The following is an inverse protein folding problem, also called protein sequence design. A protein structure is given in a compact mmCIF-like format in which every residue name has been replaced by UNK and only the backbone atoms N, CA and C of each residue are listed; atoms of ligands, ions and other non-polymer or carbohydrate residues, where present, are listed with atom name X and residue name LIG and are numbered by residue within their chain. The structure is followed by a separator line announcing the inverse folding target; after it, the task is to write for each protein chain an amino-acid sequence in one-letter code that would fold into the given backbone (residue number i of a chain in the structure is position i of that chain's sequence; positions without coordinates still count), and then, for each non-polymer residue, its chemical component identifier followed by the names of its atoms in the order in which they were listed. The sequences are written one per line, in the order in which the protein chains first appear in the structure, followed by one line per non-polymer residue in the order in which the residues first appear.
data_IF_501390267837
#
_entry.id   IF_501390267837
#
_cell.length_a   1.000
_cell.length_b   1.000
_cell.length_c   1.000
_cell.angle_alpha   90.00
_cell.angle_beta   90.00
_cell.angle_gamma   90.00
#
_symmetry.space_group_name_H-M   'P 1'
#
loop_
_entity.id
_entity.type
_entity.pdbx_description
1 polymer ?
#
# COMPACT_ATOMS: atom_id res chain seq x y z
N UNK A 1 -40.51 -45.40 29.16
CA UNK A 1 -40.64 -44.17 28.61
C UNK A 1 -39.44 -43.82 29.13
N UNK A 2 -38.17 -43.45 28.13
CA UNK A 2 -36.91 -43.36 28.61
C UNK A 2 -36.98 -41.56 27.97
N UNK A 3 -36.82 -40.51 29.05
CA UNK A 3 -36.24 -39.03 27.94
C UNK A 3 -35.00 -39.07 27.75
N UNK A 4 -34.34 -39.40 26.62
CA UNK A 4 -32.80 -39.04 26.31
C UNK A 4 -32.80 -37.15 26.47
N UNK A 5 -31.91 -37.06 27.37
CA UNK A 5 -31.21 -35.60 27.73
C UNK A 5 -30.55 -35.01 26.23
N UNK A 6 -30.74 -34.89 25.48
CA UNK A 6 -29.55 -34.11 24.84
C UNK A 6 -28.72 -32.78 25.14
N UNK A 7 -27.58 -33.27 25.71
CA UNK A 7 -26.48 -32.33 26.46
C UNK A 7 -25.77 -31.70 24.94
N UNK A 8 -26.35 -30.15 25.01
CA UNK A 8 -26.06 -29.47 23.57
C UNK A 8 -24.20 -28.59 24.51
N UNK A 9 -23.34 -29.47 24.38
CA UNK A 9 -21.99 -28.83 24.64
C UNK A 9 -21.77 -27.26 23.44
N UNK A 10 -22.16 -25.82 24.46
CA UNK A 10 -22.12 -24.82 23.27
C UNK A 10 -20.85 -24.54 23.78
N UNK A 11 -19.68 -24.23 22.51
CA UNK A 11 -18.84 -24.11 22.26
C UNK A 11 -18.54 -22.61 22.13
N UNK A 12 -18.51 -21.94 23.41
CA UNK A 12 -17.82 -20.53 23.45
C UNK A 12 -16.62 -20.53 22.70
N UNK A 13 -16.60 -20.01 21.01
CA UNK A 13 -15.62 -19.78 20.59
C UNK A 13 -15.58 -18.12 20.96
N UNK A 14 -14.83 -17.90 22.18
CA UNK A 14 -13.71 -16.82 22.40
C UNK A 14 -13.44 -16.64 21.34
N UNK A 15 -13.30 -15.04 20.81
CA UNK A 15 -12.43 -14.65 19.72
C UNK A 15 -11.13 -14.45 20.48
N UNK A 16 -10.48 -15.34 19.80
CA UNK A 16 -8.82 -15.08 19.93
C UNK A 16 -8.37 -13.72 19.80
N UNK A 17 -8.37 -12.99 20.78
CA UNK A 17 -6.95 -11.29 20.63
C UNK A 17 -6.00 -12.27 20.02
N UNK A 18 -5.83 -12.16 18.42
CA UNK A 18 -4.77 -11.91 17.86
C UNK A 18 -4.30 -10.51 18.41
N UNK A 19 -2.87 -11.29 19.53
CA UNK A 19 -1.88 -10.27 19.38
C UNK A 19 -1.32 -10.11 18.48
N UNK A 20 -1.17 -8.78 18.15
CA UNK A 20 -0.40 -8.38 16.64
C UNK A 20 0.64 -8.35 16.52
N UNK A 21 1.35 -9.30 16.23
CA UNK A 21 2.48 -9.13 15.47
C UNK A 21 3.84 -8.27 14.80
N UNK A 22 4.58 -8.75 14.51
CA UNK A 22 5.55 -7.59 13.86
C UNK A 22 6.15 -8.23 12.91
N UNK A 23 6.06 -8.56 11.36
CA UNK A 23 7.23 -8.61 10.46
C UNK A 23 8.37 -7.96 10.65
N UNK A 24 9.91 -8.82 10.71
CA UNK A 24 11.04 -8.13 10.25
C UNK A 24 11.81 -8.06 9.47
N UNK A 25 11.73 -6.50 8.44
CA UNK A 25 12.16 -6.52 7.08
C UNK A 25 13.72 -6.17 7.03
N UNK A 26 14.14 -7.76 6.68
CA UNK A 26 15.66 -8.06 6.54
C UNK A 26 16.25 -7.51 5.04
N UNK A 27 15.79 -6.77 3.90
CA UNK A 27 15.77 -6.02 3.10
C UNK A 27 14.78 -5.15 2.61
N UNK A 28 15.05 -3.72 2.26
CA UNK A 28 14.55 -2.59 1.40
C UNK A 28 14.60 -2.17 0.00
N UNK A 29 14.58 -2.49 -0.86
CA UNK A 29 15.03 -1.95 -2.25
C UNK A 29 13.80 -1.15 -2.86
N UNK A 30 14.13 0.05 -3.40
CA UNK A 30 13.57 1.17 -4.64
C UNK A 30 13.57 0.85 -5.89
N UNK A 31 13.13 -0.10 -6.82
CA UNK A 31 13.12 0.25 -8.35
C UNK A 31 12.59 1.24 -8.86
N UNK A 32 13.55 2.05 -9.27
CA UNK A 32 12.85 2.72 -10.11
C UNK A 32 12.38 2.72 -11.33
N UNK A 33 11.77 2.31 -12.34
CA UNK A 33 10.86 1.79 -13.24
C UNK A 33 11.15 3.37 -14.40
N UNK A 34 11.02 4.44 -13.55
CA UNK A 34 10.78 5.90 -14.69
C UNK A 34 11.94 5.94 -15.82
N UNK A 35 11.90 6.68 -17.06
CA UNK A 35 12.76 7.40 -17.70
C UNK A 35 13.23 8.55 -17.33
N UNK A 36 13.54 8.87 -16.02
CA UNK A 36 13.38 10.19 -14.93
C UNK A 36 14.05 9.50 -13.74
N UNK A 37 15.02 10.36 -12.99
CA UNK A 37 15.65 10.12 -11.58
C UNK A 37 14.61 10.47 -11.12
N UNK A 38 14.43 9.56 -9.55
CA UNK A 38 13.99 9.59 -8.66
C UNK A 38 14.24 9.80 -7.63
N UNK A 39 13.68 10.89 -6.60
CA UNK A 39 14.35 11.13 -4.91
C UNK A 39 13.66 10.47 -4.16
N UNK A 40 14.50 9.00 -3.34
CA UNK A 40 13.58 8.68 -2.49
C UNK A 40 13.85 9.93 -0.83
N UNK A 41 12.99 10.29 -0.26
CA UNK A 41 12.64 11.48 0.14
C UNK A 41 13.69 11.38 1.47
N UNK A 42 13.04 9.83 2.27
CA UNK A 42 13.57 10.33 3.97
C UNK A 42 15.41 9.65 3.77
N UNK A 43 15.70 8.92 2.74
CA UNK A 43 17.23 8.72 2.84
C UNK A 43 18.33 9.99 2.04
N UNK A 44 17.02 10.43 1.39
CA UNK A 44 18.23 11.87 0.65
C UNK A 44 19.04 11.24 -0.44
N UNK A 45 18.45 10.11 -0.60
CA UNK A 45 19.06 9.36 -2.42
C UNK A 45 18.42 9.59 -3.46
N UNK A 46 18.97 9.59 -4.58
CA UNK A 46 18.82 9.97 -5.92
C UNK A 46 18.85 8.39 -6.20
N UNK A 47 17.84 7.91 -7.11
CA UNK A 47 17.93 6.39 -7.71
C UNK A 47 17.63 7.01 -9.07
N UNK A 48 18.83 6.92 -10.01
CA UNK A 48 18.90 7.15 -11.12
C UNK A 48 17.45 5.87 -12.25
N UNK A 49 16.82 6.73 -13.77
CA UNK A 49 16.12 6.41 -14.06
C UNK A 49 16.42 4.84 -14.39
N UNK A 50 15.62 3.55 -14.64
CA UNK A 50 15.54 2.26 -14.73
C UNK A 50 16.94 1.60 -14.05
N UNK A 51 17.17 2.32 -12.81
CA UNK A 51 18.06 1.61 -11.97
C UNK A 51 17.33 1.37 -10.29
N UNK A 52 17.97 0.22 -9.67
CA UNK A 52 17.73 -0.17 -8.64
C UNK A 52 18.51 -0.11 -7.42
N UNK A 53 17.62 0.45 -6.26
CA UNK A 53 18.68 1.37 -4.77
C UNK A 53 18.29 0.21 -3.93
N UNK A 54 19.05 -0.58 -2.86
CA UNK A 54 19.51 -1.09 -1.81
C UNK A 54 19.89 -0.58 -1.00
N UNK A 55 18.54 -0.03 0.11
CA UNK A 55 18.58 0.76 1.34
C UNK A 55 19.11 0.28 2.31
N UNK A 56 19.80 0.31 2.48
CA UNK A 56 20.49 -0.50 4.11
C UNK A 56 20.70 0.63 5.14
N UNK A 57 20.15 2.26 5.20
CA UNK A 57 19.95 3.28 6.38
C UNK A 57 19.03 3.03 7.12
N UNK A 58 19.35 3.80 8.66
CA UNK A 58 17.49 3.70 9.40
C UNK A 58 17.47 4.98 9.07
N UNK A 59 16.12 5.31 9.33
CA UNK A 59 15.30 6.77 9.27
C UNK A 59 15.31 7.36 10.68
N UNK A 60 15.42 8.26 10.61
CA UNK A 60 14.73 9.23 12.04
C UNK A 60 13.91 10.41 11.58
N UNK A 61 13.37 10.14 10.44
CA UNK A 61 11.99 11.09 10.17
C UNK A 61 11.22 10.70 9.38
N UNK A 62 10.07 10.38 8.63
CA UNK A 62 9.13 10.03 8.02
C UNK A 62 8.42 8.54 8.20
N UNK A 63 8.65 8.04 9.31
CA UNK A 63 8.74 6.77 9.60
C UNK A 63 7.05 6.33 9.05
N UNK A 64 6.71 6.60 9.36
CA UNK A 64 5.08 6.38 8.80
C UNK A 64 5.13 6.28 7.35
N UNK A 65 5.75 6.85 6.38
CA UNK A 65 5.48 6.73 5.45
C UNK A 65 6.60 6.06 4.32
N UNK A 66 6.69 5.57 2.99
CA UNK A 66 7.94 5.75 2.20
C UNK A 66 7.51 6.82 0.91
N UNK A 67 8.25 7.55 0.67
CA UNK A 67 8.00 9.17 -0.17
C UNK A 67 8.51 9.26 -1.24
N UNK A 68 8.42 9.16 -2.21
CA UNK A 68 9.55 9.23 -3.52
C UNK A 68 9.05 10.76 -4.34
N UNK A 69 9.50 11.31 -5.52
CA UNK A 69 9.23 12.25 -6.43
C UNK A 69 10.18 12.17 -7.36
N UNK A 70 9.94 12.79 -8.80
CA UNK A 70 10.91 13.23 -9.91
C UNK A 70 11.90 14.05 -9.63
N UNK A 71 13.02 13.81 -9.56
CA UNK A 71 14.01 15.37 -9.30
C UNK A 71 13.51 16.58 -9.99
N UNK A 72 13.19 16.08 -11.30
CA UNK A 72 13.20 17.55 -12.41
C UNK A 72 11.16 17.17 -12.24
N UNK A 73 10.65 17.19 -11.34
CA UNK A 73 9.05 17.35 -11.52
C UNK A 73 8.59 18.25 -10.49
N UNK A 74 7.14 17.41 -10.78
CA UNK A 74 5.96 18.11 -9.22
C UNK A 74 6.98 17.93 -8.11
N UNK A 75 6.22 18.91 -7.44
CA UNK A 75 7.33 19.03 -5.67
C UNK A 75 6.87 18.55 -4.93
N UNK A 76 5.66 17.82 -4.53
CA UNK A 76 4.51 17.22 -4.05
C UNK A 76 5.51 15.34 -4.47
N UNK A 77 5.17 14.91 -3.29
CA UNK A 77 5.62 13.53 -3.27
C UNK A 77 4.24 12.19 -3.19
N UNK A 78 4.64 11.18 -3.94
CA UNK A 78 3.87 9.96 -4.18
C UNK A 78 4.47 9.28 -2.51
N UNK A 79 3.41 8.53 -2.33
CA UNK A 79 3.85 7.76 -1.12
C UNK A 79 2.98 6.77 -0.89
N UNK A 80 4.00 5.87 -0.08
CA UNK A 80 2.70 4.43 0.92
C UNK A 80 2.97 4.80 2.04
N UNK A 81 1.48 5.14 2.55
CA UNK A 81 1.11 4.79 4.25
C UNK A 81 1.94 3.37 4.71
N UNK A 82 2.15 3.52 5.45
CA UNK A 82 2.34 2.64 6.65
C UNK A 82 1.85 2.23 7.30
N UNK A 83 1.44 3.11 7.98
CA UNK A 83 0.18 2.93 9.40
C UNK A 83 0.60 1.82 10.46
N UNK A 84 2.19 2.63 10.85
CA UNK A 84 3.07 1.93 11.94
C UNK A 84 4.34 2.87 11.42
N UNK A 85 5.16 3.04 12.68
CA UNK A 85 6.52 3.37 12.68
C UNK A 85 7.04 1.96 12.05
N UNK A 86 7.99 2.42 11.11
CA UNK A 86 9.45 1.75 10.91
C UNK A 86 10.36 2.22 10.62
N UNK A 87 11.43 2.41 11.40
CA UNK A 87 13.09 2.67 10.96
C UNK A 87 13.31 2.58 9.94
N UNK A 88 13.50 1.31 9.37
CA UNK A 88 14.16 0.88 8.08
C UNK A 88 14.73 -0.31 8.92
N UNK A 89 15.67 -1.10 7.83
CA UNK A 89 16.25 -2.36 7.54
C UNK A 89 16.63 -3.26 8.61
N UNK A 90 16.42 -4.57 9.07
CA UNK A 90 16.64 -4.49 10.08
C UNK A 90 15.85 -4.56 11.68
N UNK A 91 14.83 -3.48 11.65
CA UNK A 91 13.73 -2.81 12.53
C UNK A 91 12.55 -3.77 12.69
N UNK A 92 11.82 -4.11 13.44
CA UNK A 92 10.33 -4.62 13.14
C UNK A 92 9.87 -3.58 12.36
N UNK A 93 8.74 -3.81 11.85
CA UNK A 93 7.55 -3.47 10.94
C UNK A 93 6.18 -4.12 11.51
N UNK A 94 5.32 -3.37 12.29
CA UNK A 94 4.14 -3.73 12.37
C UNK A 94 2.79 -2.94 11.85
N UNK A 95 3.10 -2.86 10.84
CA UNK A 95 2.01 -1.72 10.15
C UNK A 95 1.42 -2.88 9.34
N UNK A 96 0.36 -1.60 8.66
CA UNK A 96 -0.29 -2.67 7.52
C UNK A 96 -0.09 -1.34 6.19
N UNK A 97 0.70 -1.31 5.40
CA UNK A 97 0.97 -0.21 4.41
C UNK A 97 -0.78 -0.30 3.36
N UNK A 98 -0.77 0.95 2.79
CA UNK A 98 -1.86 1.25 1.74
C UNK A 98 -1.35 2.36 1.03
N UNK A 99 -1.82 2.32 -0.14
CA UNK A 99 -1.87 3.71 -1.01
C UNK A 99 -2.84 4.67 -0.45
N UNK A 100 -2.21 6.21 0.06
CA UNK A 100 -2.72 7.22 0.40
C UNK A 100 -3.06 8.60 -0.38
N UNK A 101 -3.47 8.13 -1.71
CA UNK A 101 -3.32 9.49 -2.62
C UNK A 101 -4.09 10.56 -2.56
N UNK A 102 -4.83 11.17 -1.36
CA UNK A 102 -5.82 12.12 -0.86
C UNK A 102 -5.05 13.32 -1.80
N UNK A 103 -4.55 13.79 -2.08
CA UNK A 103 -4.02 14.93 -2.73
C UNK A 103 -3.91 14.81 -4.53
N UNK A 104 -3.72 14.03 -4.89
CA UNK A 104 -3.33 13.53 -6.36
C UNK A 104 -1.69 12.63 -6.06
N UNK A 105 -1.16 12.11 -7.45
CA UNK A 105 -0.33 11.78 -7.57
C UNK A 105 0.47 11.78 -8.44
N UNK A 106 1.84 10.85 -9.25
CA UNK A 106 2.62 11.49 -10.37
C UNK A 106 2.97 10.50 -10.90
N UNK A 107 2.82 9.35 -10.23
CA UNK A 107 3.52 8.02 -10.71
C UNK A 107 2.76 6.90 -10.43
N UNK A 108 2.74 5.65 -11.53
CA UNK A 108 2.59 4.44 -10.87
C UNK A 108 3.37 3.80 -9.99
N UNK A 109 2.64 2.84 -9.49
CA UNK A 109 3.62 2.40 -8.25
C UNK A 109 3.29 1.00 -7.96
N UNK A 110 3.88 0.26 -7.10
CA UNK A 110 3.72 -1.10 -6.67
C UNK A 110 4.52 -1.49 -5.27
N UNK A 111 3.84 -1.91 -4.28
CA UNK A 111 4.94 -2.27 -3.24
C UNK A 111 4.86 -3.86 -3.34
N UNK A 112 5.75 -4.21 -2.47
CA UNK A 112 5.53 -5.83 -2.32
C UNK A 112 6.32 -6.27 -1.01
N UNK A 113 5.92 -7.57 -0.11
CA UNK A 113 6.17 -7.99 0.59
C UNK A 113 6.70 -9.63 0.08
N UNK A 114 7.94 -9.94 -0.12
CA UNK A 114 8.44 -11.13 -0.70
C UNK A 114 9.49 -11.76 0.25
N UNK A 115 9.94 -12.92 0.34
CA UNK A 115 9.91 -13.88 0.78
C UNK A 115 11.95 -13.09 0.53
N UNK A 116 12.56 -13.47 2.14
CA UNK A 116 14.29 -12.81 1.63
C UNK A 116 15.18 -13.79 0.91
N UNK A 117 15.59 -12.86 0.14
CA UNK A 117 16.62 -13.33 -1.06
C UNK A 117 15.91 -14.37 -2.28
N UNK A 118 14.26 -14.11 -2.52
CA UNK A 118 13.52 -14.94 -3.25
C UNK A 118 12.86 -13.90 -4.26
N UNK A 119 11.76 -14.44 -5.39
CA UNK A 119 11.09 -13.23 -6.37
C UNK A 119 9.80 -13.80 -6.12
N UNK A 120 9.64 -14.71 -4.63
CA UNK A 120 8.51 -15.28 -4.29
C UNK A 120 7.39 -14.12 -2.89
N UNK A 121 6.18 -14.33 -3.19
CA UNK A 121 5.41 -13.27 -1.98
C UNK A 121 5.80 -13.94 -0.60
N UNK A 122 5.65 -13.41 0.32
CA UNK A 122 5.64 -14.12 1.83
C UNK A 122 4.62 -13.97 2.15
N UNK A 123 3.13 -13.38 1.99
CA UNK A 123 2.32 -13.71 2.75
C UNK A 123 1.13 -13.70 1.49
N UNK A 124 -0.40 -13.60 2.77
CA UNK A 124 -1.42 -13.82 1.83
C UNK A 124 -2.01 -13.00 1.39
N UNK A 125 -1.45 -11.56 1.51
CA UNK A 125 -1.82 -10.33 1.48
C UNK A 125 -0.26 -8.94 0.88
N UNK A 126 0.01 -9.30 0.05
CA UNK A 126 1.55 -9.33 0.10
C UNK A 126 2.03 -8.01 -0.90
N UNK A 127 1.19 -7.24 -1.16
CA UNK A 127 1.14 -6.18 -1.58
C UNK A 127 0.35 -5.25 -2.85
N UNK A 128 0.53 -4.22 -3.18
CA UNK A 128 -0.32 -3.37 -3.95
C UNK A 128 -0.25 -2.54 -5.05
N UNK A 129 -0.67 -2.41 -6.38
CA UNK A 129 -0.58 -1.46 -7.39
C UNK A 129 -1.59 -0.43 -7.21
N UNK A 130 -0.99 0.96 -7.77
CA UNK A 130 -1.97 2.13 -8.40
C UNK A 130 -0.98 2.02 -9.58
N UNK A 131 -1.51 2.30 -10.74
CA UNK A 131 -1.59 2.35 -11.54
C UNK A 131 -1.61 3.97 -11.67
N UNK A 132 -1.18 4.67 -13.43
CA UNK A 132 -1.20 5.96 -13.63
C UNK A 132 -1.44 6.36 -14.78
N UNK A 133 -2.20 7.29 -15.05
CA UNK A 133 -2.67 7.44 -16.77
C UNK A 133 -2.52 9.16 -16.57
N UNK A 134 -1.65 9.58 -17.38
CA UNK A 134 -1.92 11.13 -17.33
C UNK A 134 -3.31 11.38 -18.20
N UNK A 135 -3.34 10.79 -19.73
CA UNK A 135 -4.67 10.86 -20.46
C UNK A 135 -5.48 10.76 -19.58
N UNK A 136 -6.27 9.77 -18.55
CA UNK A 136 -7.33 9.46 -18.24
C UNK A 136 -7.54 10.51 -16.71
N UNK A 137 -6.65 10.87 -16.41
CA UNK A 137 -6.45 11.54 -15.00
C UNK A 137 -7.58 12.91 -15.24
N UNK A 138 -8.71 12.32 -14.17
CA UNK A 138 -9.77 13.12 -14.10
C UNK A 138 -9.42 14.70 -13.66
N UNK A 139 -8.21 15.10 -13.42
CA UNK A 139 -8.48 16.14 -13.34
C UNK A 139 -6.95 16.99 -14.14
N UNK A 140 -5.97 18.22 -13.75
CA UNK A 140 -4.98 18.76 -14.46
C UNK A 140 -4.17 18.72 -13.41
N UNK A 141 -2.72 18.52 -14.54
CA UNK A 141 -1.52 18.50 -13.80
C UNK A 141 -1.34 19.98 -13.40
N UNK A 142 -0.56 20.18 -12.38
CA UNK A 142 0.10 21.22 -11.62
C UNK A 142 1.50 21.18 -11.16
N UNK A 143 2.08 22.35 -10.33
CA UNK A 143 3.61 22.04 -9.62
C UNK A 143 3.29 21.10 -8.76
N UNK A 144 2.40 20.59 -8.58
CA UNK A 144 2.62 19.39 -6.94
C UNK A 144 2.05 17.93 -7.66
N UNK A 145 1.58 17.59 -8.31
CA UNK A 145 1.11 16.37 -9.13
C UNK A 145 0.85 16.19 -10.36
N UNK A 146 1.03 15.14 -11.17
CA UNK A 146 0.81 15.37 -12.37
C UNK A 146 -0.83 14.82 -12.90
N UNK A 147 -0.99 14.61 -11.46
CA UNK A 147 -3.14 14.36 -11.59
C UNK A 147 -2.63 14.97 -9.40
N UNK A 148 -3.37 16.50 -10.01
CA UNK A 148 -3.32 16.60 -8.87
C UNK A 148 -4.91 16.98 -8.39
N UNK A 149 -5.50 16.40 -7.09
CA UNK A 149 -7.02 16.13 -7.38
C UNK A 149 -7.61 17.84 -7.04
N UNK A 150 -6.97 18.38 -5.95
CA UNK A 150 -7.17 19.47 -5.62
C UNK A 150 -7.86 20.93 -6.93
N UNK A 151 -7.33 20.54 -7.31
CA UNK A 151 -7.08 21.51 -8.78
C UNK A 151 -8.51 21.48 -9.57
N UNK A 152 -9.05 20.50 -9.08
CA UNK A 152 -10.57 20.51 -9.79
C UNK A 152 -11.94 21.09 -9.05
N UNK A 153 -11.12 20.80 -7.32
CA UNK A 153 -12.11 21.21 -6.25
C UNK A 153 -12.92 19.35 -6.13
N UNK A 154 -13.69 18.57 -7.44
CA UNK A 154 -13.34 17.18 -6.86
C UNK A 154 -12.81 16.61 -6.07
N UNK A 155 -13.44 15.84 -4.98
CA UNK A 155 -13.12 15.31 -3.88
C UNK A 155 -13.32 14.28 -4.08
N UNK A 156 -12.44 13.62 -3.12
CA UNK A 156 -12.27 12.02 -2.42
C UNK A 156 -13.85 12.05 -1.61
N UNK A 157 -13.92 13.31 -0.65
CA UNK A 157 -14.98 12.73 0.00
C UNK A 157 -16.33 12.33 -0.38
N UNK A 158 -16.53 12.19 -1.72
CA UNK A 158 -17.38 11.64 -2.40
C UNK A 158 -17.31 10.48 -3.15
N UNK A 159 -17.56 8.89 -2.85
CA UNK A 159 -17.13 7.97 -3.38
C UNK A 159 -17.71 8.00 -5.04
N UNK A 160 -19.19 8.27 -5.02
CA UNK A 160 -19.03 8.98 -6.78
C UNK A 160 -18.15 9.86 -7.31
N UNK A 161 -17.25 10.52 -6.68
CA UNK A 161 -16.47 11.76 -7.46
C UNK A 161 -15.71 10.82 -8.53
N UNK A 162 -15.12 11.91 -9.61
CA UNK A 162 -14.66 11.21 -10.93
C UNK A 162 -13.54 10.75 -10.33
N UNK A 163 -12.60 11.49 -9.77
CA UNK A 163 -11.70 11.29 -8.67
C UNK A 163 -11.43 9.87 -7.70
N UNK A 164 -12.41 9.87 -6.99
CA UNK A 164 -12.37 8.70 -6.16
C UNK A 164 -12.52 7.29 -7.10
N UNK A 165 -13.62 7.44 -8.51
CA UNK A 165 -13.94 6.28 -9.36
C UNK A 165 -12.42 5.79 -10.04
N UNK A 166 -11.56 7.30 -10.89
CA UNK A 166 -10.91 6.64 -11.58
C UNK A 166 -9.40 6.34 -10.49
N UNK A 167 -9.56 6.53 -8.84
CA UNK A 167 -8.70 5.72 -7.72
C UNK A 167 -8.72 4.50 -7.73
N UNK A 168 -10.07 4.11 -7.72
CA UNK A 168 -10.72 2.74 -7.45
C UNK A 168 -10.42 2.24 -8.74
N UNK A 169 -10.46 2.88 -9.94
CA UNK A 169 -10.05 1.73 -11.12
C UNK A 169 -8.96 1.58 -11.58
N UNK A 170 -7.66 2.13 -10.92
CA UNK A 170 -6.11 2.00 -10.54
C UNK A 170 -5.87 1.35 -9.40
N UNK A 171 -6.34 0.94 -8.59
CA UNK A 171 -5.71 0.25 -7.52
C UNK A 171 -6.10 -1.12 -7.26
N UNK A 172 -5.07 -1.65 -7.03
CA UNK A 172 -5.10 -3.20 -7.43
C UNK A 172 -4.29 -4.05 -5.88
N UNK A 173 -4.85 -4.78 -5.64
CA UNK A 173 -4.36 -5.93 -4.89
C UNK A 173 -3.89 -7.09 -5.24
N UNK A 174 -2.43 -7.28 -5.08
CA UNK A 174 -1.92 -8.64 -5.03
C UNK A 174 -1.98 -9.50 -4.72
N UNK A 175 -2.12 -11.03 -4.92
CA UNK A 175 -2.28 -11.85 -4.37
C UNK A 175 -1.24 -12.96 -4.58
N UNK A 176 -0.59 -14.08 -3.37
CA UNK A 176 0.19 -14.75 -3.34
C UNK A 176 0.60 -15.14 -4.92
N UNK A 177 -0.85 -15.95 -6.21
CA UNK A 177 -0.18 -16.24 -7.11
C UNK A 177 -0.45 -15.13 -8.16
N UNK A 178 0.32 -13.93 -7.71
CA UNK A 178 0.64 -12.88 -8.73
C UNK A 178 -0.78 -12.29 -9.00
N UNK A 179 -2.43 -12.76 -8.85
CA UNK A 179 -3.37 -12.14 -9.69
C UNK A 179 -3.05 -10.83 -8.90
N UNK A 180 -4.24 -9.86 -9.73
CA UNK A 180 -4.29 -8.36 -9.88
C UNK A 180 -6.11 -8.22 -9.30
N UNK A 181 -6.35 -8.37 -8.36
CA UNK A 181 -7.59 -7.98 -7.59
C UNK A 181 -8.13 -6.84 -7.44
N UNK A 182 -9.04 -6.12 -6.60
CA UNK A 182 -9.90 -5.12 -6.41
C UNK A 182 -9.89 -5.12 -4.71
N UNK A 183 -10.09 -6.26 -4.25
CA UNK A 183 -9.32 -6.72 -2.59
C UNK A 183 -8.72 -8.02 -2.49
N UNK A 184 -7.67 -7.89 -1.32
CA UNK A 184 -7.13 -9.37 -1.45
C UNK A 184 -8.22 -10.50 -0.84
N UNK A 185 -7.81 -11.70 -1.16
CA UNK A 185 -8.46 -12.80 -1.15
C UNK A 185 -9.14 -12.91 0.25
N UNK A 186 -7.37 -13.33 0.77
CA UNK A 186 -7.66 -13.70 2.00
C UNK A 186 -8.98 -12.39 3.45
N UNK A 187 -8.22 -11.19 2.55
CA UNK A 187 -9.18 -10.29 4.20
C UNK A 187 -10.32 -9.40 3.63
N UNK A 188 -9.95 -9.53 1.90
CA UNK A 188 -11.60 -8.88 1.15
C UNK A 188 -10.75 -7.55 1.70
N UNK A 189 -9.60 -6.68 2.22
CA UNK A 189 -9.44 -5.54 2.59
C UNK A 189 -8.98 -5.19 0.65
N UNK A 190 -9.26 -3.44 0.98
CA UNK A 190 -8.62 -3.01 -0.72
C UNK A 190 -7.47 -2.34 -0.35
N UNK A 191 -6.79 -1.58 -0.88
CA UNK A 191 -5.38 -1.23 -0.73
C UNK A 191 -5.16 0.41 -0.85
N UNK A 192 -6.33 1.04 -0.73
CA UNK A 192 -6.62 2.29 -1.23
C UNK A 192 -7.70 3.18 -0.56
N UNK A 193 -7.57 4.26 0.05
CA UNK A 193 -9.45 4.74 0.34
C UNK A 193 -9.16 5.50 -0.68
N UNK A 194 -10.35 4.85 -2.13
CA UNK A 194 -10.27 5.75 -2.64
C UNK A 194 -11.26 6.71 -2.92
N UNK A 195 -12.29 6.86 -1.39
CA UNK A 195 -12.91 7.98 -1.10
C UNK A 195 -12.86 7.81 0.68
N UNK A 196 -13.49 8.95 1.20
CA UNK A 196 -13.52 9.14 2.68
C UNK A 196 -14.46 8.15 3.26
N UNK A 197 -13.99 7.73 3.97
CA UNK A 197 -15.07 6.97 5.10
C UNK A 197 -15.90 7.74 5.52
N UNK A 198 -15.87 8.95 5.66
CA UNK A 198 -17.56 10.05 6.17
C UNK A 198 -17.93 10.43 5.24
N UNK A 199 -17.67 9.69 3.71
CA UNK A 199 -18.37 9.51 2.80
C UNK A 199 -19.78 8.13 2.74
N UNK A 200 -21.46 8.91 2.35
CA UNK A 200 -22.49 8.47 3.10
C UNK A 200 -22.39 7.20 1.82
N UNK A 201 -21.77 7.02 0.72
CA UNK A 201 -21.85 6.13 0.17
C UNK A 201 -20.28 4.97 0.23
N UNK A 202 -19.72 5.24 1.65
CA UNK A 202 -18.90 4.63 2.11
C UNK A 202 -19.17 2.98 2.23
N UNK A 203 -18.68 2.13 2.04
CA UNK A 203 -19.03 0.68 2.15
C UNK A 203 -18.33 -0.56 3.30
N UNK A 204 -17.48 0.76 4.62
CA UNK A 204 -16.89 0.14 5.46
C UNK A 204 -15.57 -0.46 5.16
N UNK A 205 -15.03 -0.98 3.48
CA UNK A 205 -13.82 -1.67 3.26
C UNK A 205 -12.94 -1.00 4.39
N UNK A 206 -12.27 -2.54 4.62
CA UNK A 206 -10.70 -2.14 4.96
C UNK A 206 -9.66 -1.96 4.75
N UNK A 207 -8.93 -1.36 4.44
CA UNK A 207 -7.90 -1.00 3.96
C UNK A 207 -6.48 -1.42 4.87
N UNK A 208 -5.64 -2.02 3.79
CA UNK A 208 -4.31 -1.88 4.04
C UNK A 208 -4.09 -3.61 3.64
N UNK A 209 -2.55 -3.89 3.57
CA UNK A 209 -2.06 -5.14 3.10
C UNK A 209 -0.88 -5.27 4.26
N UNK A 210 -0.08 -6.86 3.77
CA UNK A 210 0.60 -7.37 4.87
C UNK A 210 0.36 -8.05 6.36
N UNK A 211 -1.11 -8.18 6.72
CA UNK A 211 -2.05 -8.37 7.91
C UNK A 211 -1.18 -10.12 8.13
N UNK A 212 -1.34 -10.73 7.29
CA UNK A 212 -0.68 -12.33 7.03
C UNK A 212 0.60 -12.37 7.25
N UNK A 213 1.28 -10.89 6.92
CA UNK A 213 2.48 -11.07 6.90
C UNK A 213 3.07 -10.55 8.48
N UNK A 214 2.33 -9.91 9.30
CA UNK A 214 2.67 -9.57 10.63
C UNK A 214 1.99 -10.04 11.43
N UNK A 215 0.65 -10.78 11.64
CA UNK A 215 0.20 -11.46 12.55
C UNK A 215 1.10 -13.14 11.93
N UNK A 216 1.89 -13.61 11.28
CA UNK A 216 2.59 -14.52 11.32
C UNK A 216 3.78 -14.68 11.44
N UNK A 217 4.57 -12.97 11.78
CA UNK A 217 6.42 -12.93 11.68
C UNK A 217 6.79 -13.18 11.15
N UNK A 218 6.27 -13.00 9.66
CA UNK A 218 6.84 -13.60 8.46
C UNK A 218 7.71 -12.51 8.47
N UNK A 219 9.15 -13.08 8.18
CA UNK A 219 10.51 -12.32 7.55
C UNK A 219 10.52 -11.58 6.44
N UNK A 220 10.54 -10.45 6.03
CA UNK A 220 10.31 -9.74 3.76
C UNK A 220 11.71 -8.99 3.95
N UNK A 221 11.69 -9.39 2.50
CA UNK A 221 12.02 -7.91 1.45
C UNK A 221 10.96 -6.91 1.36
N UNK A 222 10.99 -5.65 1.70
CA UNK A 222 9.58 -4.91 1.14
C UNK A 222 10.77 -4.11 -0.13
N UNK A 223 9.69 -4.48 -0.88
CA UNK A 223 10.29 -3.89 -2.39
C UNK A 223 9.20 -2.54 -2.75
N UNK A 224 9.50 -1.86 -3.35
CA UNK A 224 8.61 -0.79 -3.75
C UNK A 224 9.66 -0.29 -4.92
N UNK A 225 8.56 -0.71 -6.62
CA UNK A 225 8.76 -0.41 -7.46
C UNK A 225 7.53 0.92 -8.32
N UNK A 226 8.60 1.79 -8.83
CA UNK A 226 7.62 3.14 -9.47
C UNK A 226 8.15 3.10 -10.79
N UNK A 227 6.48 3.83 -12.01
CA UNK A 227 6.49 3.81 -12.94
C UNK A 227 6.27 2.32 -13.42
N UNK A 228 5.45 1.21 -12.76
CA UNK A 228 5.43 0.15 -13.18
C UNK A 228 4.18 0.40 -14.39
N UNK A 229 4.20 -0.28 -15.48
CA UNK A 229 3.29 -0.75 -16.89
C UNK A 229 1.82 -0.41 -16.06
N UNK A 230 0.65 0.16 -17.04
CA UNK A 230 -0.71 0.26 -16.84
C UNK A 230 -1.67 -1.01 -16.99
#
# INVERSE_FOLDING_TARGET
MAVRILCHILVLLLPLLVDGGCSQVTNFSFVNGCEADVILKDWNVVVPAKMSYQVSELRSSGLQRISWRYVDGPWDTDFIELNGDWKGVGTPFCGHPNFATWAGFSMSSRYEALLPGEETFACADPGAELTFSRVSCPSMQTSRYLCDFFATQDSIRSCGSKVAIYMQERSWAINPDGSRVRAYNATQNVVNYWCAPESPDWRGWGVGSFIDCTRHETPIHFRVTTCIPE
#
